data_IF_581999267263
#
_entry.id   IF_581999267263
#
_cell.length_a   1.000
_cell.length_b   1.000
_cell.length_c   1.000
_cell.angle_alpha   90.00
_cell.angle_beta   90.00
_cell.angle_gamma   90.00
#
_symmetry.space_group_name_H-M   'P 1'
#
loop_
_entity.id
_entity.type
_entity.pdbx_description
1 polymer ?
#
# COMPACT_ATOMS: atom_id res chain seq x y z
N UNK A 1 9.47 -30.81 40.12
CA UNK A 1 9.20 -30.87 38.74
C UNK A 1 9.29 -29.73 38.26
N UNK A 2 10.32 -29.03 37.70
CA UNK A 2 10.47 -27.76 36.66
C UNK A 2 9.98 -27.83 34.91
N UNK A 3 8.82 -27.61 35.12
CA UNK A 3 8.24 -26.87 33.73
C UNK A 3 8.92 -26.04 32.95
N UNK A 4 10.17 -26.56 31.95
CA UNK A 4 10.78 -25.58 31.40
C UNK A 4 9.70 -25.26 30.20
N UNK A 5 9.49 -24.21 30.24
CA UNK A 5 8.41 -23.47 29.20
C UNK A 5 9.69 -23.64 28.34
N UNK A 6 9.65 -24.22 27.09
CA UNK A 6 10.33 -23.66 25.76
C UNK A 6 9.54 -22.43 25.39
N UNK A 7 10.62 -21.17 25.36
CA UNK A 7 10.43 -20.05 24.67
C UNK A 7 9.38 -20.23 23.14
N UNK A 8 8.38 -20.17 22.99
CA UNK A 8 7.49 -20.51 21.80
C UNK A 8 9.20 -19.29 20.97
N UNK A 9 8.93 -20.40 19.88
CA UNK A 9 10.14 -19.42 18.79
C UNK A 9 9.21 -18.87 17.80
N UNK A 10 9.72 -17.38 17.30
CA UNK A 10 8.99 -16.88 16.24
C UNK A 10 8.93 -16.78 14.95
N UNK A 11 7.80 -17.51 14.17
CA UNK A 11 7.68 -18.03 12.83
C UNK A 11 7.03 -16.81 11.80
N UNK A 12 7.52 -16.89 10.82
CA UNK A 12 7.16 -16.10 9.77
C UNK A 12 6.43 -17.07 9.01
N UNK A 13 4.94 -16.99 8.36
CA UNK A 13 4.41 -17.78 7.50
C UNK A 13 3.26 -16.69 6.66
N UNK A 14 2.95 -17.33 5.91
CA UNK A 14 1.66 -16.73 4.90
C UNK A 14 0.11 -17.08 6.01
N UNK A 15 -0.18 -16.03 5.79
CA UNK A 15 -1.36 -15.93 6.86
C UNK A 15 -2.66 -17.01 6.43
N UNK A 16 -3.38 -16.93 7.29
CA UNK A 16 -4.40 -18.45 7.03
C UNK A 16 -5.76 -17.49 7.58
N UNK A 17 -6.75 -17.81 7.30
CA UNK A 17 -8.62 -17.49 7.64
C UNK A 17 -8.30 -17.20 9.21
N UNK A 18 -7.83 -17.73 9.89
CA UNK A 18 -7.78 -18.29 11.62
C UNK A 18 -6.57 -16.93 11.95
N UNK A 19 -5.75 -16.25 11.21
CA UNK A 19 -4.85 -15.26 12.06
C UNK A 19 -6.07 -13.58 11.41
N UNK A 20 -7.00 -13.44 11.46
CA UNK A 20 -7.52 -12.38 11.10
C UNK A 20 -7.66 -11.73 11.99
N UNK A 21 -8.00 -12.05 13.47
CA UNK A 21 -8.23 -11.68 14.58
C UNK A 21 -7.00 -11.21 14.80
N UNK A 22 -6.09 -11.92 14.39
CA UNK A 22 -4.92 -11.46 15.54
C UNK A 22 -4.13 -10.11 14.39
N UNK A 23 -4.82 -10.16 13.02
CA UNK A 23 -3.98 -8.89 12.19
C UNK A 23 -5.14 -7.75 12.63
N UNK A 24 -6.32 -7.95 12.71
CA UNK A 24 -7.51 -7.00 13.08
C UNK A 24 -6.93 -6.09 14.37
N UNK A 25 -6.35 -7.41 15.15
CA UNK A 25 -5.60 -6.20 16.94
C UNK A 25 -4.23 -5.67 16.44
N UNK A 26 -3.53 -5.89 15.60
CA UNK A 26 -2.13 -5.64 15.25
C UNK A 26 -2.66 -4.23 14.55
N UNK A 27 -3.51 -4.23 13.42
CA UNK A 27 -3.70 -2.94 13.11
C UNK A 27 -4.42 -1.74 13.94
N UNK A 28 -5.17 -2.56 14.33
CA UNK A 28 -6.13 -1.13 15.74
C UNK A 28 -4.54 -0.97 16.96
N UNK A 29 -4.08 -1.13 17.16
CA UNK A 29 -2.75 -1.42 17.85
C UNK A 29 -1.62 -0.52 17.58
N UNK A 30 -1.84 -0.90 16.36
CA UNK A 30 -0.24 0.33 15.38
C UNK A 30 -1.18 1.73 14.99
N UNK A 31 -2.67 1.60 14.37
CA UNK A 31 -3.11 2.72 13.41
C UNK A 31 -4.58 3.28 13.92
N UNK A 32 -4.93 1.99 15.15
CA UNK A 32 -6.26 2.39 15.67
C UNK A 32 -7.33 2.58 14.41
N UNK A 33 -7.23 1.66 13.85
CA UNK A 33 -7.87 1.07 12.64
C UNK A 33 -8.55 -0.47 12.34
N UNK A 34 -9.77 -0.30 11.91
CA UNK A 34 -10.36 -1.56 11.61
C UNK A 34 -9.83 -2.01 10.27
N UNK A 35 -9.49 -3.28 10.32
CA UNK A 35 -9.54 -4.07 9.00
C UNK A 35 -10.69 -4.36 8.20
N UNK A 36 -10.63 -4.91 7.06
CA UNK A 36 -12.08 -5.16 6.27
C UNK A 36 -11.74 -6.68 5.87
N UNK A 37 -12.36 -7.01 7.01
CA UNK A 37 -12.28 -8.71 6.70
C UNK A 37 -12.60 -9.19 5.25
N UNK A 38 -13.43 -8.94 4.64
CA UNK A 38 -13.66 -9.57 2.98
C UNK A 38 -12.03 -9.17 2.39
N UNK A 39 -10.98 -7.85 2.34
CA UNK A 39 -10.51 -7.78 1.92
C UNK A 39 -8.92 -8.39 2.51
N UNK A 40 -9.22 -9.10 3.73
CA UNK A 40 -7.94 -9.68 4.41
C UNK A 40 -8.47 -11.02 4.08
N UNK A 41 -9.33 -11.76 3.98
CA UNK A 41 -9.70 -12.98 3.00
C UNK A 41 -9.20 -12.88 1.57
N UNK A 42 -9.69 -12.13 1.03
CA UNK A 42 -9.37 -12.32 0.08
C UNK A 42 -7.66 -12.22 -0.43
N UNK A 43 -6.65 -11.52 0.25
CA UNK A 43 -5.68 -10.98 0.45
C UNK A 43 -4.57 -12.41 1.10
N UNK A 44 -5.39 -12.98 1.62
CA UNK A 44 -5.44 -14.44 2.01
C UNK A 44 -5.02 -15.40 0.89
N UNK A 45 -6.03 -15.39 -0.02
CA UNK A 45 -6.70 -16.67 -0.73
C UNK A 45 -6.43 -15.91 -2.27
N UNK A 46 -6.40 -15.18 -2.61
CA UNK A 46 -5.50 -14.53 -4.19
C UNK A 46 -4.73 -14.30 -4.71
N UNK A 47 -4.50 -15.29 -5.85
CA UNK A 47 -2.96 -15.54 -6.50
C UNK A 47 -2.17 -13.77 -7.07
N UNK A 48 -2.68 -12.92 -7.02
CA UNK A 48 -2.49 -11.42 -6.85
C UNK A 48 -2.02 -10.55 -5.65
N UNK A 49 -2.39 -11.08 -4.97
CA UNK A 49 -1.99 -10.53 -3.34
C UNK A 49 -0.97 -11.77 -2.43
N UNK A 50 -0.59 -11.37 -1.18
CA UNK A 50 0.06 -11.79 -0.26
C UNK A 50 0.01 -11.27 0.99
N UNK A 51 0.08 -11.89 2.41
CA UNK A 51 -0.46 -11.21 3.67
C UNK A 51 0.71 -12.59 4.37
N UNK A 52 1.34 -12.00 4.84
CA UNK A 52 2.66 -12.78 5.98
C UNK A 52 2.55 -12.25 7.13
N UNK A 53 2.60 -12.79 8.27
CA UNK A 53 2.42 -13.11 9.05
C UNK A 53 3.78 -13.09 10.34
N UNK A 54 4.16 -12.85 11.24
CA UNK A 54 4.96 -13.02 12.84
C UNK A 54 4.34 -13.60 13.31
N UNK A 55 4.51 -14.82 13.47
CA UNK A 55 3.57 -15.46 14.70
C UNK A 55 4.05 -16.29 16.43
N UNK A 56 3.94 -15.83 17.39
CA UNK A 56 4.49 -16.94 18.73
C UNK A 56 3.50 -17.84 19.11
N UNK A 57 3.59 -18.87 18.95
CA UNK A 57 2.30 -19.82 19.62
C UNK A 57 0.86 -19.52 18.45
N UNK A 58 -0.08 -19.10 19.04
CA UNK A 58 -1.03 -18.59 18.36
C UNK A 58 -1.54 -17.50 17.87
N UNK A 59 -0.49 -16.44 18.79
CA UNK A 59 -0.79 -14.96 18.68
C UNK A 59 0.38 -14.25 17.62
N UNK A 60 -0.87 -13.51 16.39
CA UNK A 60 -0.07 -12.82 15.78
C UNK A 60 0.73 -11.81 16.11
N UNK A 61 2.62 -11.47 16.03
CA UNK A 61 3.00 -10.36 16.81
C UNK A 61 2.89 -8.65 15.87
N UNK A 62 3.04 -9.66 14.05
CA UNK A 62 3.11 -8.30 13.14
C UNK A 62 2.54 -8.95 11.56
N UNK A 63 2.30 -8.30 10.93
CA UNK A 63 2.02 -8.52 9.30
C UNK A 63 2.51 -8.14 8.16
N UNK A 64 2.77 -8.17 7.07
CA UNK A 64 2.97 -7.30 5.80
C UNK A 64 1.50 -7.74 4.87
N UNK A 65 1.31 -6.67 4.24
CA UNK A 65 0.42 -7.18 3.27
C UNK A 65 1.49 -6.70 1.58
N UNK A 66 0.90 -7.43 0.47
CA UNK A 66 0.88 -6.35 -0.65
C UNK A 66 0.02 -6.95 -1.70
N UNK A 67 0.12 -6.44 -2.57
CA UNK A 67 -0.70 -6.57 -3.74
C UNK A 67 -0.46 -6.34 -5.37
N UNK A 68 -0.46 -6.87 -6.24
CA UNK A 68 -0.38 -6.66 -7.72
C UNK A 68 -1.08 -5.32 -7.95
N UNK A 69 -0.79 -4.10 -8.97
CA UNK A 69 -1.36 -3.24 -9.09
C UNK A 69 -0.67 -3.50 -11.01
N UNK A 70 -1.35 -2.79 -11.78
CA UNK A 70 -1.12 -2.80 -13.28
C UNK A 70 -1.66 -1.37 -13.93
N UNK A 71 -0.41 -0.65 -14.12
CA UNK A 71 -0.76 0.66 -14.84
C UNK A 71 -1.61 0.22 -16.17
N UNK A 72 -1.52 1.34 -17.12
CA UNK A 72 -2.56 1.91 -18.12
C UNK A 72 -1.40 0.98 -18.79
N UNK A 73 -0.28 0.91 -19.25
CA UNK A 73 1.15 0.28 -19.98
C UNK A 73 0.84 -1.32 -19.69
N UNK A 74 0.51 -1.51 -18.80
CA UNK A 74 0.39 -3.53 -18.58
C UNK A 74 1.39 -3.24 -17.61
N UNK A 75 2.23 -2.45 -17.24
CA UNK A 75 3.44 -2.29 -16.46
C UNK A 75 2.63 -3.29 -15.42
N UNK A 76 3.06 -4.60 -14.18
CA UNK A 76 2.60 -5.03 -12.84
C UNK A 76 3.73 -4.32 -12.24
N UNK A 77 3.02 -4.10 -10.96
CA UNK A 77 3.78 -3.77 -9.95
C UNK A 77 3.67 -4.28 -8.81
N UNK A 78 4.56 -4.71 -7.80
CA UNK A 78 3.95 -4.96 -6.63
C UNK A 78 3.85 -4.25 -5.47
N UNK A 79 3.01 -4.17 -5.04
CA UNK A 79 2.77 -3.03 -3.92
C UNK A 79 2.68 -3.47 -3.10
N UNK A 80 3.54 -3.26 -1.86
CA UNK A 80 4.25 -3.32 -0.42
C UNK A 80 3.44 -2.49 0.46
N UNK A 81 2.09 -2.54 0.48
CA UNK A 81 0.93 -1.85 1.16
C UNK A 81 1.25 -1.29 3.09
N UNK A 82 0.81 -2.61 3.48
CA UNK A 82 0.78 -2.12 5.24
C UNK A 82 2.25 -3.24 5.22
N UNK A 83 2.49 -2.45 6.47
CA UNK A 83 3.38 -3.03 7.64
C UNK A 83 3.24 -3.02 9.08
N UNK A 84 3.30 -3.84 9.98
CA UNK A 84 3.12 -3.59 10.94
C UNK A 84 3.12 -4.45 12.16
N UNK A 85 4.13 -4.32 13.29
CA UNK A 85 4.43 -4.61 14.05
C UNK A 85 3.69 -4.22 15.78
N UNK A 86 3.49 -5.19 16.26
CA UNK A 86 3.10 -4.55 17.37
C UNK A 86 3.56 -3.90 18.40
N UNK A 87 3.62 -2.64 18.94
CA UNK A 87 4.36 -1.97 19.53
C UNK A 87 5.69 -2.68 20.59
N UNK A 88 4.84 -3.84 21.40
CA UNK A 88 5.91 -4.44 22.37
C UNK A 88 6.98 -5.88 21.77
N UNK A 89 6.53 -5.84 20.60
CA UNK A 89 7.55 -6.86 19.93
C UNK A 89 8.10 -5.82 18.82
N UNK A 90 8.42 -4.74 18.97
CA UNK A 90 9.42 -3.74 18.13
C UNK A 90 11.26 -3.99 18.88
N UNK A 91 12.15 -4.09 17.45
CA UNK A 91 13.34 -4.22 17.89
C UNK A 91 13.96 -5.28 17.90
N UNK A 92 12.89 -6.27 17.34
CA UNK A 92 13.53 -7.64 16.73
C UNK A 92 13.62 -7.72 15.79
N UNK A 93 13.89 -6.98 14.65
CA UNK A 93 13.94 -6.96 12.86
C UNK A 93 12.81 -7.84 12.44
N UNK A 94 11.55 -8.01 13.21
CA UNK A 94 10.35 -8.43 12.61
C UNK A 94 9.78 -7.97 11.36
N UNK A 95 9.84 -6.70 11.13
CA UNK A 95 9.39 -5.54 10.24
C UNK A 95 10.13 -5.90 8.84
N UNK A 96 11.68 -6.24 9.20
CA UNK A 96 12.52 -6.55 8.19
C UNK A 96 12.30 -7.99 6.98
N UNK A 97 11.90 -8.67 8.64
CA UNK A 97 11.41 -10.54 8.33
C UNK A 97 10.54 -10.27 7.41
N UNK A 98 9.54 -9.63 7.59
CA UNK A 98 8.24 -9.71 7.21
C UNK A 98 8.29 -8.64 5.76
N UNK A 99 9.09 -8.01 5.24
CA UNK A 99 9.12 -7.10 3.97
C UNK A 99 10.32 -8.13 3.23
N UNK A 100 11.01 -8.76 3.92
CA UNK A 100 11.76 -10.00 3.05
C UNK A 100 10.83 -11.42 2.67
N UNK A 101 9.98 -11.46 3.62
CA UNK A 101 9.20 -12.69 3.01
C UNK A 101 8.14 -11.90 1.91
N UNK A 102 7.39 -11.15 2.32
CA UNK A 102 6.90 -10.16 0.92
C UNK A 102 7.34 -10.25 -0.34
N UNK A 103 9.03 -9.73 -0.16
CA UNK A 103 9.28 -9.82 -1.83
C UNK A 103 9.64 -11.35 -2.12
N UNK A 104 9.78 -12.23 -1.89
CA UNK A 104 10.21 -13.54 -2.11
C UNK A 104 8.66 -14.54 -2.52
N UNK A 105 7.42 -13.63 -2.13
CA UNK A 105 6.49 -14.53 -2.76
C UNK A 105 6.53 -14.21 -4.25
N UNK A 106 6.31 -16.21 -4.74
CA UNK A 106 6.17 -16.18 -6.26
C UNK A 106 5.27 -15.00 -6.88
N UNK A 107 4.35 -14.30 -6.71
CA UNK A 107 3.74 -13.38 -6.75
C UNK A 107 4.46 -12.30 -7.21
N UNK A 108 5.48 -11.78 -5.91
CA UNK A 108 6.38 -10.71 -6.69
C UNK A 108 7.30 -11.09 -7.55
N UNK A 109 7.58 -12.26 -7.94
CA UNK A 109 8.44 -11.88 -9.80
C UNK A 109 8.04 -12.08 -10.96
N UNK A 110 6.62 -11.81 -10.69
CA UNK A 110 5.63 -11.37 -12.00
C UNK A 110 5.77 -9.97 -12.01
N UNK A 111 5.94 -8.99 -11.16
CA UNK A 111 5.80 -7.61 -11.61
C UNK A 111 7.37 -6.99 -11.73
N UNK A 112 7.16 -6.04 -12.68
CA UNK A 112 8.40 -5.08 -12.91
C UNK A 112 9.15 -4.74 -12.08
N UNK A 113 8.59 -4.27 -11.03
CA UNK A 113 9.05 -3.58 -9.71
C UNK A 113 7.71 -3.95 -8.26
N UNK A 114 9.07 -4.16 -7.01
CA UNK A 114 7.96 -3.54 -5.94
C UNK A 114 8.27 -2.44 -5.77
N UNK A 115 7.53 -1.89 -4.86
CA UNK A 115 7.74 -0.45 -4.26
C UNK A 115 6.16 -0.06 -2.78
N UNK A 116 6.62 0.90 -2.01
CA UNK A 116 6.30 1.09 -0.95
C UNK A 116 6.10 3.02 -1.35
N UNK A 117 4.90 2.91 -0.47
CA UNK A 117 4.93 4.61 -0.30
C UNK A 117 5.64 5.00 1.15
N UNK A 118 5.76 5.15 2.11
CA UNK A 118 6.86 5.27 3.82
C UNK A 118 6.72 6.58 3.80
N UNK A 119 6.12 6.90 4.75
CA UNK A 119 6.09 8.22 5.31
C UNK A 119 7.32 8.63 5.83
N UNK A 120 7.66 10.28 5.42
CA UNK A 120 8.74 10.98 5.53
C UNK A 120 9.08 10.43 7.40
N UNK A 121 8.49 10.60 8.29
CA UNK A 121 8.79 10.66 9.47
C UNK A 121 9.13 9.19 10.02
N UNK A 122 8.38 8.15 9.01
CA UNK A 122 8.61 6.97 9.63
C UNK A 122 9.86 6.43 9.50
N UNK A 123 11.37 6.63 9.95
CA UNK A 123 12.64 6.18 10.05
C UNK A 123 12.48 4.80 10.36
N UNK A 124 12.26 4.18 11.33
CA UNK A 124 12.03 2.40 11.71
C UNK A 124 11.23 1.55 9.95
N UNK A 125 10.37 2.28 9.41
CA UNK A 125 9.99 1.93 8.18
C UNK A 125 11.07 2.04 7.18
N UNK A 126 11.08 2.70 7.12
CA UNK A 126 12.55 3.08 5.88
C UNK A 126 13.75 2.20 5.90
N UNK A 127 13.98 1.78 7.71
CA UNK A 127 15.37 1.23 7.45
C UNK A 127 15.17 -0.41 7.07
N UNK A 128 13.99 -1.11 7.79
CA UNK A 128 13.16 -1.99 7.16
C UNK A 128 13.83 -2.39 5.71
N UNK A 129 12.51 -1.51 4.77
CA UNK A 129 12.87 -1.61 3.37
C UNK A 129 13.98 -1.60 2.78
N UNK A 130 14.60 -0.29 3.46
CA UNK A 130 16.40 -0.52 3.17
C UNK A 130 17.14 -1.43 2.89
N UNK A 131 16.88 -1.77 4.42
CA UNK A 131 17.87 -3.29 4.19
C UNK A 131 17.49 -4.87 3.42
N UNK A 132 16.13 -4.59 3.04
CA UNK A 132 15.46 -5.50 1.69
C UNK A 132 16.34 -5.25 0.64
N UNK A 133 17.06 -3.99 0.33
CA UNK A 133 17.69 -3.75 -1.40
C UNK A 133 16.65 -2.36 -1.64
N UNK A 134 15.69 -1.95 -1.06
CA UNK A 134 14.76 -1.29 -1.60
C UNK A 134 15.53 0.08 -1.56
N UNK A 135 15.34 1.40 -3.01
CA UNK A 135 16.31 2.19 -2.32
C UNK A 135 14.78 3.83 -2.96
N UNK A 136 15.21 4.95 -2.09
CA UNK A 136 14.37 6.24 -2.61
C UNK A 136 15.47 7.61 -3.17
N UNK A 137 14.68 8.02 -3.90
CA UNK A 137 15.80 9.33 -4.51
C UNK A 137 15.48 10.27 -3.51
N UNK A 138 14.84 10.19 -2.53
CA UNK A 138 13.99 11.27 -1.31
C UNK A 138 13.36 12.46 -1.71
N UNK A 139 12.78 12.39 -2.82
CA UNK A 139 11.64 12.98 -3.53
C UNK A 139 10.67 13.08 -2.69
N UNK A 140 10.02 14.05 -2.01
CA UNK A 140 9.16 14.10 -1.09
C UNK A 140 7.48 14.21 -1.66
N UNK A 141 6.87 13.62 -1.57
CA UNK A 141 5.62 13.67 -2.18
C UNK A 141 4.46 13.86 -0.70
N UNK A 142 3.16 14.43 -1.67
CA UNK A 142 2.46 14.70 -0.78
C UNK A 142 0.95 13.90 -1.28
N UNK A 143 0.73 12.90 -0.08
CA UNK A 143 -0.54 12.21 -0.10
C UNK A 143 -2.08 13.59 -0.50
N UNK A 144 -2.76 13.54 -1.35
CA UNK A 144 -3.74 14.08 -1.56
C UNK A 144 -4.95 13.16 -1.22
N UNK A 145 -6.20 13.77 -0.77
CA UNK A 145 -7.35 12.81 -0.51
C UNK A 145 -8.86 13.78 -0.72
N UNK A 146 -9.56 13.22 -1.86
CA UNK A 146 -10.66 13.85 -1.94
C UNK A 146 -11.76 12.60 -1.43
N UNK A 147 -12.74 13.58 -1.37
CA UNK A 147 -14.63 12.22 -0.63
C UNK A 147 -15.06 12.18 -2.26
N UNK A 148 -15.37 11.34 -1.90
CA UNK A 148 -16.25 10.23 -2.85
C UNK A 148 -17.42 11.00 -3.18
N UNK A 149 -17.79 11.47 -4.33
CA UNK A 149 -19.24 12.40 -4.61
C UNK A 149 -19.93 11.96 -5.82
N UNK A 150 -21.04 11.44 -5.72
CA UNK A 150 -21.82 11.20 -6.88
C UNK A 150 -21.98 12.54 -7.79
N UNK A 151 -21.85 11.03 -9.47
CA UNK A 151 -21.87 12.25 -10.46
C UNK A 151 -21.96 11.62 -11.93
N UNK A 152 -22.93 11.93 -12.75
CA UNK A 152 -23.62 11.55 -13.94
C UNK A 152 -22.24 10.84 -14.86
N UNK A 153 -20.68 11.43 -14.67
CA UNK A 153 -20.02 11.36 -15.55
C UNK A 153 -19.39 9.93 -15.66
N UNK A 154 -20.19 9.19 -16.91
CA UNK A 154 -19.97 7.98 -17.32
C UNK A 154 -17.49 7.66 -17.30
N UNK A 155 -17.21 6.79 -16.86
CA UNK A 155 -15.97 6.58 -16.64
C UNK A 155 -15.27 6.50 -18.74
N UNK A 156 -14.71 7.60 -18.44
CA UNK A 156 -13.87 7.71 -19.98
C UNK A 156 -12.19 7.82 -19.27
N UNK A 157 -11.55 7.70 -20.25
CA UNK A 157 -9.69 7.11 -20.26
C UNK A 157 -9.43 8.82 -19.89
N UNK A 158 -8.62 9.42 -19.20
CA UNK A 158 -8.65 10.76 -19.22
C UNK A 158 -7.01 11.03 -19.62
N UNK A 159 -6.46 10.72 -20.93
CA UNK A 159 -4.78 10.40 -21.02
C UNK A 159 -4.06 11.66 -20.58
N UNK A 160 -3.00 11.54 -19.71
CA UNK A 160 -2.31 10.75 -19.59
C UNK A 160 -2.32 9.47 -17.70
N UNK A 161 -3.57 10.40 -17.42
CA UNK A 161 -3.97 9.76 -16.09
C UNK A 161 -4.52 8.76 -15.97
N UNK A 162 -4.23 7.60 -15.07
CA UNK A 162 -4.32 6.43 -14.41
C UNK A 162 -5.34 6.57 -13.01
N UNK A 163 -6.61 5.50 -13.33
CA UNK A 163 -7.36 5.29 -11.95
C UNK A 163 -7.19 3.69 -11.67
N UNK A 164 -6.96 3.74 -10.22
CA UNK A 164 -6.47 1.90 -10.39
C UNK A 164 -7.08 2.16 -8.54
N UNK A 165 -8.40 0.96 -8.89
CA UNK A 165 -9.50 0.62 -7.97
C UNK A 165 -8.03 -0.40 -6.78
N UNK A 166 -7.99 -0.03 -5.80
CA UNK A 166 -7.21 -0.80 -4.73
C UNK A 166 -8.48 -1.45 -3.20
N UNK A 167 -7.81 -2.71 -2.89
CA UNK A 167 -8.52 -3.11 -1.79
C UNK A 167 -7.45 -3.27 -0.99
N UNK A 168 -7.35 -2.21 0.20
CA UNK A 168 -6.05 -2.40 1.31
C UNK A 168 -6.94 -3.64 2.57
N UNK A 169 -6.29 -3.93 3.21
CA UNK A 169 -6.86 -4.08 4.86
C UNK A 169 -7.62 -3.25 5.45
N UNK A 170 -7.17 -1.71 5.13
CA UNK A 170 -7.80 -0.96 5.90
C UNK A 170 -8.80 -0.11 5.21
N UNK A 171 -8.98 -0.27 4.23
CA UNK A 171 -9.82 0.60 3.34
C UNK A 171 -9.94 0.18 1.46
N UNK A 172 -10.98 0.27 0.91
CA UNK A 172 -11.05 0.79 -0.24
C UNK A 172 -11.13 2.19 -0.83
N UNK A 173 -10.27 1.89 -1.94
CA UNK A 173 -9.78 3.37 -2.32
C UNK A 173 -9.79 3.49 -3.73
N UNK A 174 -9.29 4.59 -4.51
CA UNK A 174 -9.03 4.81 -6.04
C UNK A 174 -7.98 5.35 -5.81
N UNK A 175 -6.85 4.72 -6.33
CA UNK A 175 -5.34 5.69 -6.57
C UNK A 175 -5.31 6.06 -8.19
N UNK A 176 -5.00 7.59 -7.89
CA UNK A 176 -5.27 8.62 -9.00
C UNK A 176 -3.57 8.45 -9.31
N UNK A 177 -2.81 8.26 -11.07
CA UNK A 177 -1.33 7.91 -11.21
C UNK A 177 -1.85 9.18 -12.60
N UNK A 178 -0.47 10.15 -12.57
CA UNK A 178 -0.52 11.21 -13.85
C UNK A 178 -1.01 12.10 -13.70
N UNK A 179 -1.41 12.49 -12.68
CA UNK A 179 -2.29 13.73 -12.33
C UNK A 179 -1.33 15.02 -12.14
N UNK A 180 -0.57 15.30 -13.11
CA UNK A 180 0.76 16.36 -12.77
C UNK A 180 1.72 15.81 -13.74
N UNK A 181 1.32 14.87 -14.71
CA UNK A 181 2.31 14.68 -15.38
C UNK A 181 2.49 15.11 -16.57
N UNK A 182 3.11 15.49 -17.75
CA UNK A 182 3.69 16.02 -19.02
C UNK A 182 2.15 15.50 -19.89
N UNK A 183 1.46 16.40 -20.52
CA UNK A 183 0.44 16.84 -21.50
C UNK A 183 -1.18 16.74 -20.99
N UNK A 184 -1.13 16.86 -19.34
CA UNK A 184 -2.26 17.10 -18.76
C UNK A 184 -2.55 18.63 -18.76
N UNK A 185 -4.07 18.70 -18.81
CA UNK A 185 -3.96 20.29 -18.26
C UNK A 185 -4.85 20.54 -17.07
N UNK A 186 -4.72 21.78 -16.85
CA UNK A 186 -5.65 21.93 -15.20
C UNK A 186 -7.24 21.59 -15.46
N UNK A 187 -7.57 21.25 -16.78
CA UNK A 187 -9.78 20.69 -16.78
C UNK A 187 -9.16 19.34 -16.76
N UNK A 188 -8.29 19.08 -17.33
CA UNK A 188 -8.20 17.46 -17.93
C UNK A 188 -7.88 17.03 -16.46
N UNK A 189 -7.09 17.35 -15.32
CA UNK A 189 -6.93 17.04 -14.02
C UNK A 189 -8.22 17.22 -13.25
N UNK A 190 -8.97 18.40 -13.41
CA UNK A 190 -10.10 18.23 -12.87
C UNK A 190 -11.29 17.48 -13.09
N UNK A 191 -11.50 17.01 -13.98
CA UNK A 191 -12.39 16.14 -14.44
C UNK A 191 -11.56 14.84 -14.60
N UNK A 192 -10.42 14.53 -14.60
CA UNK A 192 -10.17 13.01 -14.05
C UNK A 192 -10.58 12.59 -12.44
N UNK A 193 -10.29 13.90 -11.59
CA UNK A 193 -10.54 14.34 -9.83
C UNK A 193 -12.23 13.77 -10.18
N UNK A 194 -12.95 14.10 -11.37
CA UNK A 194 -14.46 14.26 -10.93
C UNK A 194 -15.01 12.90 -11.16
N UNK A 195 -14.65 11.91 -12.39
CA UNK A 195 -14.57 10.89 -12.93
C UNK A 195 -14.02 9.84 -11.85
N UNK A 196 -12.76 10.25 -11.11
CA UNK A 196 -12.61 9.15 -9.69
C UNK A 196 -13.55 8.99 -8.61
N UNK A 197 -13.93 10.14 -8.49
CA UNK A 197 -14.80 10.64 -7.04
C UNK A 197 -16.09 10.14 -7.42
N UNK A 198 -16.85 10.35 -8.91
CA UNK A 198 -17.92 9.64 -8.92
C UNK A 198 -18.00 7.70 -9.19
N UNK A 199 -16.62 7.54 -9.33
CA UNK A 199 -16.71 5.80 -9.40
C UNK A 199 -16.35 5.22 -8.52
N UNK A 200 -15.63 6.31 -7.57
CA UNK A 200 -15.51 5.59 -6.03
C UNK A 200 -17.10 6.02 -4.94
N UNK A 201 -17.68 6.93 -5.48
CA UNK A 201 -19.05 6.74 -4.75
C UNK A 201 -20.04 5.65 -5.46
N UNK A 202 -20.25 5.35 -6.30
CA UNK A 202 -21.16 4.41 -7.20
C UNK A 202 -20.56 3.22 -6.84
N UNK A 203 -19.05 2.76 -5.90
CA UNK A 203 -18.34 1.36 -5.59
C UNK A 203 -18.08 1.38 -4.26
N UNK A 204 -18.37 2.48 -3.58
CA UNK A 204 -18.88 2.74 -1.95
C UNK A 204 -17.04 2.61 -1.80
N UNK A 205 -16.37 3.13 -2.10
CA UNK A 205 -14.86 2.94 -1.74
C UNK A 205 -14.65 4.39 -1.12
N UNK A 206 -13.84 4.50 -0.08
CA UNK A 206 -13.80 5.37 1.19
C UNK A 206 -13.19 6.39 0.63
N UNK A 207 -12.16 6.61 -0.38
CA UNK A 207 -11.48 7.90 -0.91
C UNK A 207 -11.15 7.63 -2.42
N UNK A 208 -10.70 8.58 -2.69
CA UNK A 208 -9.82 9.17 -4.10
C UNK A 208 -8.62 9.77 -3.54
N UNK A 209 -7.27 8.97 -3.83
CA UNK A 209 -5.93 9.72 -3.73
C UNK A 209 -5.04 9.56 -4.84
N UNK A 210 -4.10 10.73 -4.56
CA UNK A 210 -2.91 10.73 -5.43
C UNK A 210 -2.01 11.17 -4.67
N UNK A 211 -0.67 10.50 -4.79
CA UNK A 211 1.30 10.52 -4.32
C UNK A 211 1.40 11.58 -5.29
N UNK A 212 1.38 13.19 -5.22
CA UNK A 212 2.18 14.15 -5.90
C UNK A 212 3.45 14.53 -5.23
N UNK A 213 4.28 14.69 -6.36
CA UNK A 213 5.87 15.55 -5.98
C UNK A 213 5.63 16.53 -5.23
N UNK A 214 5.92 17.08 -4.18
CA UNK A 214 5.86 18.44 -3.63
C UNK A 214 5.85 19.30 -4.62
N UNK A 215 7.32 18.83 -5.40
CA UNK A 215 7.59 20.00 -6.60
C UNK A 215 6.83 20.27 -7.62
N UNK A 216 5.92 19.31 -7.63
CA UNK A 216 4.96 19.51 -8.67
C UNK A 216 3.70 19.73 -8.41
N UNK A 217 3.38 19.85 -7.01
CA UNK A 217 1.90 20.78 -6.67
C UNK A 217 1.53 21.94 -6.99
N UNK A 218 2.69 23.12 -7.33
CA UNK A 218 2.11 24.17 -7.74
C UNK A 218 1.46 24.33 -9.20
N UNK A 219 1.88 22.81 -10.21
CA UNK A 219 1.12 22.52 -10.94
C UNK A 219 -0.40 21.62 -11.08
N UNK A 220 -0.77 21.32 -9.87
CA UNK A 220 -2.16 20.83 -10.02
C UNK A 220 -3.59 22.27 -10.18
N UNK A 221 -4.08 22.05 -10.58
CA UNK A 221 -4.86 22.93 -10.63
C UNK A 221 -6.11 23.74 -9.13
N UNK A 222 -5.46 24.73 -9.34
CA UNK A 222 -5.74 25.40 -7.54
C UNK A 222 -7.05 25.18 -6.54
N UNK A 223 -8.30 24.33 -7.46
CA UNK A 223 -9.40 23.83 -7.27
C UNK A 223 -9.85 22.87 -6.50
N UNK A 224 -8.43 21.54 -7.05
CA UNK A 224 -7.88 20.54 -6.43
C UNK A 224 -7.20 20.71 -5.10
N UNK A 225 -6.37 21.07 -5.04
CA UNK A 225 -5.68 21.98 -4.29
C UNK A 225 -6.62 22.09 -3.18
N UNK A 226 -7.61 23.11 -3.68
CA UNK A 226 -8.65 23.18 -1.72
C UNK A 226 -9.46 22.28 -1.85
N UNK A 227 -9.92 21.73 -2.49
CA UNK A 227 -10.90 20.50 -2.21
C UNK A 227 -10.42 19.05 -1.65
N UNK A 228 -8.83 19.24 -1.60
CA UNK A 228 -8.30 18.24 -1.07
C UNK A 228 -7.74 17.92 0.23
N UNK A 229 -7.40 17.00 0.97
CA UNK A 229 -7.49 16.90 2.49
C UNK A 229 -6.12 16.25 2.09
N UNK A 230 -5.32 17.26 3.28
CA UNK A 230 -3.28 16.67 3.19
C UNK A 230 -3.45 15.66 3.72
N UNK A 231 -3.19 14.06 3.73
CA UNK A 231 -3.24 13.12 4.33
C UNK A 231 -1.40 12.86 5.09
N UNK A 232 -0.46 13.40 4.30
CA UNK A 232 0.48 13.17 5.17
C UNK A 232 1.87 13.32 4.03
N UNK A 233 3.20 13.07 3.97
CA UNK A 233 4.54 13.03 3.08
C UNK A 233 4.64 11.65 3.15
N UNK A 234 5.24 11.27 2.15
CA UNK A 234 5.83 10.17 1.54
C UNK A 234 7.20 10.08 0.53
N UNK A 235 8.19 9.16 0.95
CA UNK A 235 8.85 8.73 0.10
C UNK A 235 8.41 7.46 -0.26
N UNK A 236 8.46 7.22 -2.15
CA UNK A 236 8.98 5.89 -2.90
C UNK A 236 10.07 5.51 -2.83
N UNK A 237 9.97 4.25 -1.78
CA UNK A 237 10.55 3.26 -1.92
C UNK A 237 10.69 2.22 -3.01
N UNK A 238 11.63 1.66 -3.92
CA UNK A 238 11.44 0.93 -5.05
C UNK A 238 13.10 -0.16 -4.70
N UNK A 239 12.29 -1.36 -4.79
CA UNK A 239 12.90 -2.52 -5.72
C UNK A 239 12.78 -3.10 -6.81
N UNK A 240 13.71 -3.11 -8.19
CA UNK A 240 13.74 -3.23 -8.95
C UNK A 240 13.44 -4.82 -9.05
N UNK A 241 13.23 -5.83 -10.10
CA UNK A 241 13.47 -6.94 -10.47
C UNK A 241 14.10 -7.71 -9.82
N UNK A 242 14.74 -8.38 -8.88
CA UNK A 242 15.69 -9.05 -8.56
C UNK A 242 15.87 -9.79 -9.74
N UNK A 243 17.16 -9.58 -10.19
CA UNK A 243 17.57 -10.09 -12.12
C UNK A 243 16.95 -12.16 -11.97
N UNK A 244 16.30 -11.70 -13.37
CA UNK A 244 15.86 -13.20 -13.20
C UNK A 244 17.40 -13.90 -13.40
N UNK A 245 17.24 -14.59 -12.97
CA UNK A 245 18.36 -16.01 -13.17
C UNK A 245 18.90 -16.06 -14.69
N UNK A 246 20.19 -15.74 -15.31
CA UNK A 246 20.37 -15.88 -16.53
C UNK A 246 20.46 -17.56 -16.52
N UNK A 247 19.28 -17.57 -17.80
CA UNK A 247 18.99 -18.96 -18.66
C UNK A 247 20.42 -19.15 -19.23
#
# INVERSE_FOLDING_TARGET
>A
MDVVWKRDMIHLRRAVPTDEAGIARVAHEVWNQAILPPVCQAQITTPGAALWVAVEGNDVLGFASAFLTVDRRGKRRWEVDLLAVRPVHRGQHLGRRLVACICQAPQARTAALARAAIRVENVASQRAFESVGFATDRQVHELLLWTPQPGADAAHSIEPVTLLPVDTLTYRGLWIEGLTGEGITPEGQCQAVRVARSWAARERRLNVGALIPRCELPALAAELQSQASVHGTYYWFRLPPLDKPSI
#
